data_IF_388694371402
#
_entry.id   IF_388694371402
#
_cell.length_a   1.000
_cell.length_b   1.000
_cell.length_c   1.000
_cell.angle_alpha   90.00
_cell.angle_beta   90.00
_cell.angle_gamma   90.00
#
_symmetry.space_group_name_H-M   'P 1'
#
loop_
_entity.id
_entity.type
_entity.pdbx_description
1 polymer ?
#
# COMPACT_ATOMS: atom_id res chain seq x y z
N UNK A 1 8.07 -4.94 15.87
CA UNK A 1 8.23 -5.44 15.43
C UNK A 1 7.14 -5.93 14.92
N UNK A 2 5.60 -5.65 15.40
CA UNK A 2 4.46 -6.63 14.67
C UNK A 2 3.72 -5.68 14.10
N UNK A 3 3.99 -4.37 13.64
CA UNK A 3 3.48 -3.60 12.57
C UNK A 3 3.01 -4.11 11.63
N UNK A 4 4.18 -4.69 10.30
CA UNK A 4 4.31 -4.80 9.56
C UNK A 4 3.72 -5.50 8.75
N UNK A 5 2.83 -6.77 9.43
CA UNK A 5 1.98 -7.56 9.28
C UNK A 5 0.77 -7.22 8.82
N UNK A 6 0.25 -6.39 10.03
CA UNK A 6 -1.13 -6.19 9.96
C UNK A 6 -1.25 -4.76 8.82
N UNK A 7 -0.11 -3.99 8.57
CA UNK A 7 -0.21 -2.99 6.60
C UNK A 7 -0.21 -3.96 6.32
N UNK A 8 0.34 -5.53 6.11
CA UNK A 8 0.10 -6.06 4.96
C UNK A 8 -0.86 -6.80 4.69
N UNK A 9 -1.71 -7.34 5.75
CA UNK A 9 -2.95 -7.80 5.65
C UNK A 9 -3.87 -6.94 5.10
N UNK A 10 -4.18 -5.23 5.60
CA UNK A 10 -4.94 -4.01 5.47
C UNK A 10 -4.74 -3.51 4.14
N UNK A 11 -3.51 -3.63 3.31
CA UNK A 11 -3.05 -3.33 2.37
C UNK A 11 -2.91 -4.22 0.81
N UNK A 12 -3.26 -5.73 1.35
CA UNK A 12 -3.64 -6.80 0.97
C UNK A 12 -5.72 -6.53 0.54
N UNK A 13 -6.51 -6.54 1.71
CA UNK A 13 -7.53 -6.31 1.42
C UNK A 13 -8.00 -5.08 0.75
N UNK A 14 -7.12 -3.62 1.22
CA UNK A 14 -7.63 -2.56 0.11
C UNK A 14 -7.19 -2.33 -1.63
N UNK A 15 -6.04 -3.18 -1.56
CA UNK A 15 -5.71 -3.85 -3.37
C UNK A 15 -6.90 -4.00 -3.52
N UNK A 16 -7.39 -5.31 -3.05
CA UNK A 16 -8.61 -6.35 -3.40
C UNK A 16 -9.91 -5.18 -3.26
N UNK A 17 -10.00 -4.22 -2.36
CA UNK A 17 -11.17 -3.06 -2.76
C UNK A 17 -11.15 -2.39 -3.43
N UNK A 18 -9.87 -1.65 -3.76
CA UNK A 18 -9.43 -0.50 -4.86
C UNK A 18 -9.39 -1.06 -6.20
N UNK A 19 -9.20 -2.25 -6.51
CA UNK A 19 -9.13 -3.19 -7.59
C UNK A 19 -8.35 -2.19 -8.73
N UNK A 20 -8.88 -2.02 -9.83
CA UNK A 20 -7.74 -1.01 -10.60
C UNK A 20 -6.57 0.15 -9.81
N UNK A 21 -7.31 0.47 -8.96
CA UNK A 21 -6.55 1.23 -7.79
C UNK A 21 -5.30 0.82 -6.84
N UNK A 22 -5.11 -0.46 -7.27
CA UNK A 22 -4.22 -1.49 -6.46
C UNK A 22 -3.50 -0.89 -6.85
N UNK A 23 -2.58 -0.17 -7.98
CA UNK A 23 -1.31 -0.38 -8.44
C UNK A 23 -0.75 0.94 -8.06
N UNK A 24 -1.52 2.04 -7.16
CA UNK A 24 -1.54 3.22 -6.70
C UNK A 24 -0.41 2.76 -5.73
N UNK A 25 -0.52 1.60 -5.07
CA UNK A 25 0.09 0.80 -3.62
C UNK A 25 1.78 0.22 -4.13
N UNK A 26 2.66 1.20 -3.75
CA UNK A 26 4.46 0.81 -4.42
C UNK A 26 5.12 0.40 -2.89
N UNK A 27 5.52 -0.96 -2.88
CA UNK A 27 6.46 -1.68 -2.08
C UNK A 27 7.74 -1.29 -2.00
N UNK A 28 8.16 -0.41 -0.49
CA UNK A 28 9.63 -0.01 -0.73
C UNK A 28 10.09 -0.82 0.09
N UNK A 29 11.00 -1.59 -0.52
CA UNK A 29 11.88 -2.48 0.42
C UNK A 29 12.72 -1.79 1.63
N UNK A 30 12.80 -1.96 3.07
CA UNK A 30 13.34 -1.78 3.87
C UNK A 30 12.64 -0.58 4.03
N UNK A 31 11.31 0.05 3.82
CA UNK A 31 10.92 1.38 4.55
C UNK A 31 9.69 0.98 4.53
N UNK A 32 8.44 0.42 3.63
CA UNK A 32 7.24 -0.45 4.08
C UNK A 32 6.27 0.18 2.79
N UNK A 33 4.87 0.37 3.33
CA UNK A 33 4.39 1.16 1.71
C UNK A 33 4.14 2.18 1.13
N UNK A 34 3.67 2.62 0.18
CA UNK A 34 3.71 3.86 -0.02
C UNK A 34 2.07 4.00 -0.69
N UNK A 35 1.33 5.35 -0.76
CA UNK A 35 0.18 5.33 -1.65
C UNK A 35 0.49 6.54 -2.70
N UNK A 36 0.92 6.10 -4.09
CA UNK A 36 0.56 7.14 -4.84
C UNK A 36 -0.71 7.65 -5.65
N UNK A 37 -1.13 8.54 -4.76
CA UNK A 37 -2.29 9.65 -4.30
C UNK A 37 -2.12 10.56 -4.04
N UNK A 38 -1.96 11.29 -5.48
CA UNK A 38 -2.31 12.94 -4.89
C UNK A 38 -0.91 13.71 -4.43
N UNK A 39 0.32 14.13 -5.49
CA UNK A 39 1.00 15.20 -5.27
C UNK A 39 2.13 15.37 -6.09
N UNK A 40 1.23 16.90 -6.63
CA UNK A 40 1.73 18.18 -7.57
C UNK A 40 2.27 17.46 -9.16
N UNK A 41 1.29 18.10 -10.12
CA UNK A 41 2.28 18.05 -11.09
C UNK A 41 1.21 18.39 -12.16
#
# INVERSE_FOLDING_TARGET
HGDIRLVDACVKRLRNKLAAAADRVETVRGFGYRFRGGSGG
#
